data_IF_990416095499
#
_entry.id   IF_990416095499
#
_cell.length_a   1.000
_cell.length_b   1.000
_cell.length_c   1.000
_cell.angle_alpha   90.00
_cell.angle_beta   90.00
_cell.angle_gamma   90.00
#
_symmetry.space_group_name_H-M   'P 1'
#
loop_
_entity.id
_entity.type
_entity.pdbx_description
1 polymer ?
#
# COMPACT_ATOMS: atom_id res chain seq x y z
N UNK A 1 7.28 17.39 6.12
CA UNK A 1 7.67 16.57 5.60
C UNK A 1 6.48 15.67 4.50
N UNK A 2 6.98 15.47 3.22
CA UNK A 2 6.07 14.45 2.21
C UNK A 2 5.10 13.55 2.97
N UNK A 3 3.86 14.07 2.99
CA UNK A 3 3.26 12.46 3.61
C UNK A 3 2.51 12.37 1.99
N UNK A 4 3.15 10.74 1.75
CA UNK A 4 2.67 10.20 0.84
C UNK A 4 0.72 9.88 1.05
N UNK A 5 -0.21 10.42 0.06
CA UNK A 5 -1.51 10.23 0.30
C UNK A 5 -1.77 8.97 -0.03
N UNK A 6 -2.85 8.13 0.91
CA UNK A 6 -2.68 6.56 0.49
C UNK A 6 -4.10 6.15 0.23
N UNK A 7 -4.53 5.81 -0.75
CA UNK A 7 -6.08 5.19 -1.34
C UNK A 7 -5.69 4.00 -1.88
N UNK A 8 -7.75 3.74 -1.57
CA UNK A 8 -7.60 2.17 -2.37
C UNK A 8 -8.10 2.40 -3.69
N UNK A 9 -7.74 1.06 -4.74
CA UNK A 9 -8.12 1.10 -6.11
C UNK A 9 -9.59 0.95 -5.97
N UNK A 10 -10.05 -0.03 -5.15
CA UNK A 10 -11.26 -0.23 -5.06
C UNK A 10 -12.18 0.72 -3.39
N UNK A 11 -12.75 1.56 -3.63
CA UNK A 11 -13.19 2.48 -2.18
C UNK A 11 -13.82 1.44 -1.77
N UNK A 12 -14.65 0.51 -2.19
CA UNK A 12 -15.48 -0.06 -1.13
C UNK A 12 -14.51 -1.34 -0.45
N UNK A 13 -13.50 -1.46 -0.50
CA UNK A 13 -12.48 -2.36 -0.05
C UNK A 13 -12.86 -2.15 1.63
N UNK A 14 -12.58 -3.29 2.04
CA UNK A 14 -13.04 -3.29 3.61
C UNK A 14 -14.06 -2.25 4.29
N UNK A 15 -15.33 -2.21 3.22
CA UNK A 15 -16.19 -1.10 3.82
C UNK A 15 -16.70 -1.41 4.69
N UNK A 16 -17.14 -2.76 5.58
CA UNK A 16 -17.73 -3.25 6.67
C UNK A 16 -16.69 -3.74 7.42
N UNK A 17 -15.50 -3.50 7.24
CA UNK A 17 -14.26 -3.81 8.09
C UNK A 17 -13.62 -2.33 8.66
N UNK A 18 -13.56 -1.24 9.04
CA UNK A 18 -13.84 0.31 9.16
C UNK A 18 -11.83 0.02 9.80
N UNK A 19 -12.11 -0.64 10.83
CA UNK A 19 -10.63 -1.26 11.89
C UNK A 19 -9.45 -1.39 11.08
N UNK A 20 -9.97 -2.84 10.07
CA UNK A 20 -9.20 -3.50 9.43
C UNK A 20 -8.74 -2.30 8.07
N UNK A 21 -9.02 -1.65 7.64
CA UNK A 21 -9.06 -0.75 6.58
C UNK A 21 -8.06 0.46 7.05
N UNK A 22 -8.40 0.94 8.49
CA UNK A 22 -6.94 1.70 8.61
C UNK A 22 -5.99 1.34 9.14
N UNK A 23 -5.79 -0.03 9.66
CA UNK A 23 -4.67 -1.14 10.20
C UNK A 23 -4.13 -0.62 8.39
N UNK A 24 -4.27 -1.09 7.60
CA UNK A 24 -3.60 -1.44 6.65
C UNK A 24 -3.07 0.21 5.73
N UNK A 25 -4.02 0.66 6.17
CA UNK A 25 -3.62 2.35 5.47
C UNK A 25 -2.67 2.74 6.41
N UNK A 26 -2.44 2.37 7.54
CA UNK A 26 -1.56 2.96 8.66
C UNK A 26 -0.03 1.99 8.03
N UNK A 27 -0.07 0.67 7.59
CA UNK A 27 0.85 -0.19 7.26
C UNK A 27 1.91 0.62 6.15
N UNK A 28 0.91 0.76 5.25
CA UNK A 28 1.31 1.51 3.95
C UNK A 28 1.90 2.60 4.21
N UNK A 29 1.07 3.61 4.93
CA UNK A 29 2.09 4.91 5.71
C UNK A 29 3.35 5.02 6.12
N UNK A 30 3.89 3.84 6.84
CA UNK A 30 4.59 3.96 7.60
C UNK A 30 5.78 3.33 6.71
N UNK A 31 5.32 2.14 5.48
CA UNK A 31 5.97 1.59 5.06
C UNK A 31 6.29 2.69 4.19
N UNK A 32 6.21 3.38 3.70
CA UNK A 32 5.52 4.23 2.26
C UNK A 32 7.08 5.41 3.06
N UNK A 33 7.18 5.61 3.99
CA UNK A 33 7.99 6.84 4.54
C UNK A 33 9.38 6.15 4.52
N UNK A 34 10.08 4.85 4.91
CA UNK A 34 10.85 4.05 5.09
C UNK A 34 11.16 3.73 3.21
N UNK A 35 10.21 4.01 2.04
CA UNK A 35 10.41 3.55 0.82
C UNK A 35 11.35 4.50 -0.08
N UNK A 36 12.38 3.36 -0.95
CA UNK A 36 12.99 3.85 -1.96
C UNK A 36 11.78 4.77 -2.84
N UNK A 37 10.63 4.50 -3.12
CA UNK A 37 9.34 5.04 -3.56
C UNK A 37 9.07 6.93 -3.38
N UNK A 38 9.60 6.83 -1.83
CA UNK A 38 9.31 8.59 -1.68
C UNK A 38 10.45 9.66 -2.21
N UNK A 39 11.56 8.85 -1.88
CA UNK A 39 12.85 9.31 -2.67
C UNK A 39 13.15 9.68 -3.94
N UNK A 40 12.02 8.76 -4.99
CA UNK A 40 12.19 8.82 -6.45
C UNK A 40 11.23 9.89 -6.46
N UNK A 41 10.46 10.37 -5.37
CA UNK A 41 9.13 11.68 -5.93
C UNK A 41 7.83 11.07 -5.98
N UNK A 42 7.38 9.64 -5.08
CA UNK A 42 6.36 9.21 -5.26
C UNK A 42 5.72 10.39 -4.33
N UNK A 43 4.28 10.77 -4.38
CA UNK A 43 3.17 11.42 -3.76
C UNK A 43 1.92 10.60 -3.55
N UNK A 44 1.61 9.37 -4.25
CA UNK A 44 0.65 8.99 -4.10
C UNK A 44 0.87 7.09 -3.79
N UNK A 45 0.43 6.50 -3.26
CA UNK A 45 0.53 5.43 -2.52
C UNK A 45 -0.98 4.52 -3.10
N UNK A 46 -1.70 3.82 -3.86
CA UNK A 46 -2.53 3.37 -4.40
C UNK A 46 -2.81 1.53 -3.62
N UNK A 47 -3.15 0.95 -2.90
CA UNK A 47 -3.54 0.30 -2.58
C UNK A 47 -4.38 -0.90 -3.39
N UNK A 48 -3.73 -1.89 -4.32
CA UNK A 48 -4.62 -2.46 -5.79
C UNK A 48 -5.51 -3.53 -5.05
N UNK A 49 -6.16 -3.82 -3.31
CA UNK A 49 -6.95 -4.87 -3.40
C UNK A 49 -6.64 -4.97 -1.48
N UNK A 50 -7.30 -5.89 -1.31
CA UNK A 50 -7.09 -6.84 -0.06
C UNK A 50 -5.93 -7.52 0.39
N UNK A 51 -5.48 -7.84 1.57
CA UNK A 51 -4.55 -8.35 2.23
C UNK A 51 -5.02 -9.99 1.42
N UNK A 52 -3.58 -10.34 0.49
CA UNK A 52 -3.43 -11.68 0.62
C UNK A 52 -1.98 -12.42 0.99
N UNK A 53 -1.51 -13.56 0.60
CA UNK A 53 -0.14 -14.01 0.18
C UNK A 53 0.13 -14.46 -0.86
N UNK A 54 1.29 -14.42 -1.13
CA UNK A 54 2.11 -14.97 -2.40
C UNK A 54 1.60 -16.34 -2.92
N UNK A 55 1.90 -16.89 -4.02
CA UNK A 55 1.63 -18.10 -4.60
C UNK A 55 2.32 -19.25 -3.92
N UNK A 56 1.62 -20.46 -3.99
CA UNK A 56 2.29 -21.39 -3.61
C UNK A 56 4.00 -21.60 -3.57
N UNK A 57 4.56 -21.53 -2.92
CA UNK A 57 6.24 -21.17 -2.46
C UNK A 57 6.35 -20.29 -2.45
N UNK A 58 5.89 -19.25 -2.32
CA UNK A 58 6.43 -17.92 -1.50
C UNK A 58 6.34 -17.64 -0.08
N UNK A 59 7.28 -16.75 0.06
CA UNK A 59 6.71 -15.90 1.38
C UNK A 59 5.08 -15.90 2.07
N UNK A 60 4.72 -16.66 2.96
CA UNK A 60 3.10 -16.97 3.30
C UNK A 60 2.85 -15.64 4.23
N UNK A 61 3.62 -14.74 4.59
CA UNK A 61 2.90 -13.53 4.83
C UNK A 61 2.00 -12.75 4.18
N UNK A 62 0.98 -12.31 5.31
CA UNK A 62 0.58 -11.53 4.66
C UNK A 62 0.73 -10.27 3.81
N UNK A 63 0.09 -9.75 2.92
CA UNK A 63 0.70 -8.73 2.43
C UNK A 63 -0.73 -7.90 1.64
N UNK A 64 -0.22 -6.51 0.97
CA UNK A 64 -1.37 -5.80 0.29
C UNK A 64 -0.21 -5.07 -0.78
N UNK A 65 -0.42 -5.29 -2.18
CA UNK A 65 -0.07 -4.65 -3.06
C UNK A 65 -0.41 -3.07 -3.10
N UNK A 66 1.02 -2.48 -3.65
CA UNK A 66 1.08 -0.92 -3.21
C UNK A 66 1.84 -0.49 -4.57
N UNK A 67 0.89 0.70 -5.51
CA UNK A 67 1.27 1.07 -6.73
C UNK A 67 1.87 3.04 -5.52
N UNK A 68 3.13 2.87 -6.24
CA UNK A 68 3.54 4.39 -5.87
C UNK A 68 3.37 4.98 -7.01
N UNK A 69 2.97 6.38 -6.96
CA UNK A 69 2.92 7.27 -7.73
C UNK A 69 3.38 8.78 -8.06
N UNK A 70 3.63 9.44 -8.61
CA UNK A 70 3.97 10.91 -8.68
C UNK A 70 2.73 11.67 -8.90
N UNK A 71 2.61 12.81 -8.51
CA UNK A 71 1.62 13.80 -8.35
C UNK A 71 0.68 13.92 -9.88
N UNK A 72 1.79 13.77 -10.95
CA UNK A 72 1.18 13.54 -12.22
C UNK A 72 0.04 12.15 -12.81
N UNK A 73 0.34 11.23 -12.05
CA UNK A 73 0.06 10.05 -11.84
C UNK A 73 1.26 8.99 -12.32
N UNK A 74 2.19 9.38 -12.90
CA UNK A 74 3.64 8.34 -13.42
C UNK A 74 3.75 7.33 -12.76
N UNK A 75 3.55 5.78 -13.21
CA UNK A 75 3.72 4.84 -12.00
C UNK A 75 5.79 4.95 -11.32
N UNK A 76 5.63 4.92 -10.51
CA UNK A 76 7.16 5.07 -9.59
C UNK A 76 7.78 3.54 -9.46
N UNK A 77 6.68 2.68 -8.85
CA UNK A 77 7.31 0.93 -8.41
C UNK A 77 5.78 0.69 -7.95
N UNK A 78 5.93 -0.67 -7.77
CA UNK A 78 4.94 -1.53 -7.12
C UNK A 78 6.01 -2.35 -5.72
N UNK A 79 5.45 -2.68 -4.67
CA UNK A 79 5.93 -2.85 -3.47
C UNK A 79 4.74 -3.84 -2.91
N UNK A 80 5.42 -5.06 -2.18
CA UNK A 80 4.45 -5.52 -1.25
C UNK A 80 4.62 -5.15 0.14
N UNK A 81 3.86 -4.59 0.66
CA UNK A 81 3.64 -4.08 2.12
C UNK A 81 2.84 -4.68 3.38
N UNK A 82 3.73 -5.34 4.08
CA UNK A 82 3.56 -6.99 4.79
C UNK A 82 2.77 -5.72 6.22
N UNK A 83 1.56 -6.56 6.01
CA UNK A 83 0.68 -6.04 7.30
C UNK A 83 0.55 -7.07 8.26
N UNK A 84 0.31 -6.73 9.65
CA UNK A 84 0.58 -7.80 10.39
C UNK A 84 -0.48 -7.70 10.50
N UNK A 85 -1.12 -8.79 10.97
CA UNK A 85 -2.47 -9.64 11.46
C UNK A 85 -2.90 -9.47 13.35
#
# INVERSE_FOLDING_TARGET
MSSIKVSWKNPNEYKNQPAKKQEVETDVKDSSQSSAAERKGATEAIIRGGIHKSQPGGDQKEHVTVDYKKADGDHVTTKHVYVNP
#
